data_IF_719945503810
#
_entry.id   IF_719945503810
#
_cell.length_a   1.000
_cell.length_b   1.000
_cell.length_c   1.000
_cell.angle_alpha   90.00
_cell.angle_beta   90.00
_cell.angle_gamma   90.00
#
_symmetry.space_group_name_H-M   'P 1'
#
loop_
_entity.id
_entity.type
_entity.pdbx_description
1 polymer ?
#
# COMPACT_ATOMS: atom_id res chain seq x y z
N UNK A 1 13.35 -7.09 -1.64
CA UNK A 1 12.46 -6.49 -2.22
C UNK A 1 12.68 -6.67 -3.41
N UNK A 2 12.04 -6.55 -4.71
CA UNK A 2 12.38 -6.94 -6.12
C UNK A 2 10.93 -5.38 -7.02
N UNK A 3 12.09 -4.73 -7.97
CA UNK A 3 11.50 -3.92 -8.45
C UNK A 3 10.97 -4.50 -9.62
N UNK A 4 9.15 -3.73 -9.76
CA UNK A 4 8.93 -4.28 -10.88
C UNK A 4 9.61 -3.56 -12.09
N UNK A 5 9.06 -4.15 -13.42
CA UNK A 5 9.57 -4.03 -14.52
C UNK A 5 9.23 -3.28 -15.62
N UNK A 6 9.20 -2.39 -16.32
CA UNK A 6 8.41 -1.76 -17.44
C UNK A 6 8.06 -2.70 -18.01
N UNK A 7 5.89 -2.47 -18.28
CA UNK A 7 5.47 -3.43 -18.86
C UNK A 7 4.84 -4.59 -17.57
N UNK A 8 5.32 -4.64 -16.46
CA UNK A 8 4.67 -5.77 -15.67
C UNK A 8 3.22 -4.54 -14.88
N UNK A 9 1.96 -5.53 -15.08
CA UNK A 9 0.99 -4.82 -13.66
C UNK A 9 1.21 -5.53 -12.35
N UNK A 10 1.34 -4.57 -11.62
CA UNK A 10 1.30 -4.52 -10.28
C UNK A 10 0.01 -4.29 -9.59
N UNK A 11 -0.45 -5.22 -8.32
CA UNK A 11 -1.64 -4.89 -7.53
C UNK A 11 -1.20 -4.21 -6.43
N UNK A 12 -1.99 -2.70 -6.31
CA UNK A 12 -1.78 -1.32 -4.87
C UNK A 12 -3.18 -2.23 -3.81
N UNK A 13 -2.71 -2.68 -3.01
CA UNK A 13 -3.74 -3.39 -1.49
C UNK A 13 -3.02 -1.77 -0.60
N UNK A 14 -3.81 -0.96 -0.54
CA UNK A 14 -4.14 -0.18 0.64
C UNK A 14 -5.17 -0.14 1.47
N UNK A 15 -4.58 -0.71 2.74
CA UNK A 15 -5.59 -1.04 3.99
C UNK A 15 -5.88 -0.38 5.00
N UNK A 16 -6.89 0.29 5.97
CA UNK A 16 -6.83 1.28 7.29
C UNK A 16 -6.35 0.21 7.89
N UNK A 17 -5.32 0.46 9.10
CA UNK A 17 -4.95 -0.43 10.08
C UNK A 17 -5.13 0.33 11.55
N UNK A 18 -6.05 1.51 11.24
CA UNK A 18 -6.69 2.07 12.48
C UNK A 18 -7.07 3.50 11.86
N UNK A 19 -8.24 4.37 12.41
CA UNK A 19 -8.81 5.71 11.87
C UNK A 19 -9.41 6.19 13.67
N UNK A 20 -8.33 7.19 13.91
CA UNK A 20 -8.83 7.76 14.99
C UNK A 20 -9.51 8.79 14.55
N UNK A 21 -10.08 10.04 15.49
CA UNK A 21 -10.36 11.24 14.95
C UNK A 21 -9.99 12.38 14.37
N UNK A 22 -8.65 12.34 14.19
CA UNK A 22 -8.20 13.23 13.31
C UNK A 22 -7.01 12.61 13.14
N UNK A 23 -6.68 11.16 12.74
CA UNK A 23 -5.79 10.34 12.63
C UNK A 23 -6.14 9.46 11.85
N UNK A 24 -5.39 9.28 10.64
CA UNK A 24 -5.97 7.53 9.91
C UNK A 24 -4.66 7.03 9.69
N UNK A 25 -4.40 5.54 10.39
CA UNK A 25 -3.23 4.70 9.76
C UNK A 25 -3.17 3.48 8.87
N UNK A 26 -2.36 3.93 7.83
CA UNK A 26 -2.60 2.68 6.56
C UNK A 26 -1.69 1.66 6.36
N UNK A 27 -1.39 0.73 5.61
CA UNK A 27 -0.37 -0.32 5.39
C UNK A 27 -0.74 -0.25 3.88
N UNK A 28 0.23 -0.12 2.93
CA UNK A 28 0.06 -0.37 1.77
C UNK A 28 0.88 -1.64 1.17
N UNK A 29 -0.07 -2.53 0.53
CA UNK A 29 1.18 -3.84 -0.01
C UNK A 29 1.08 -3.49 -1.42
N UNK A 30 2.28 -3.56 -2.40
CA UNK A 30 2.41 -3.35 -3.74
C UNK A 30 3.07 -4.87 -4.21
N UNK A 31 2.07 -5.35 -4.91
CA UNK A 31 2.34 -6.90 -5.22
C UNK A 31 2.35 -6.95 -6.96
N UNK A 32 3.47 -8.10 -7.64
CA UNK A 32 3.72 -8.30 -9.10
C UNK A 32 2.25 -9.17 -9.34
N UNK A 33 0.79 -8.45 -10.42
CA UNK A 33 -0.46 -9.41 -10.30
C UNK A 33 0.23 -10.38 -10.99
N UNK A 34 1.19 -10.85 -11.67
CA UNK A 34 1.29 -11.72 -12.13
C UNK A 34 1.33 -13.13 -11.46
N UNK A 35 2.36 -13.23 -10.30
CA UNK A 35 2.77 -14.06 -9.66
C UNK A 35 2.25 -13.78 -8.06
N UNK A 36 2.09 -12.67 -7.65
CA UNK A 36 1.80 -12.29 -5.79
C UNK A 36 3.19 -11.75 -5.46
N UNK A 37 4.15 -11.89 -6.26
CA UNK A 37 5.09 -11.13 -5.70
C UNK A 37 5.22 -9.89 -4.89
N UNK A 38 5.68 -9.59 -3.71
CA UNK A 38 5.72 -8.50 -3.21
C UNK A 38 6.91 -7.79 -3.55
N UNK A 39 6.71 -6.73 -3.59
CA UNK A 39 7.59 -5.75 -4.63
C UNK A 39 7.88 -4.71 -3.73
N UNK A 40 7.03 -4.23 -3.11
CA UNK A 40 7.39 -3.16 -1.60
C UNK A 40 5.95 -2.54 -1.14
N UNK A 41 6.34 -2.82 0.71
CA UNK A 41 5.69 -1.57 1.34
C UNK A 41 5.50 -0.29 2.27
N UNK A 42 4.39 0.27 1.96
CA UNK A 42 4.12 1.46 2.36
C UNK A 42 3.74 1.71 3.72
N UNK A 43 3.80 2.19 4.41
CA UNK A 43 3.10 3.21 5.98
C UNK A 43 2.71 4.11 5.19
N UNK A 44 1.33 4.76 5.79
CA UNK A 44 0.81 6.55 5.54
C UNK A 44 0.34 6.28 6.93
N UNK A 45 0.36 7.49 7.30
CA UNK A 45 -0.60 8.48 8.76
C UNK A 45 -0.86 9.79 7.83
N UNK A 46 -2.17 9.50 7.47
CA UNK A 46 -3.18 10.94 7.11
C UNK A 46 -3.59 11.48 8.14
N UNK A 47 -3.91 12.97 8.20
CA UNK A 47 -4.71 13.88 8.63
C UNK A 47 -6.07 13.89 8.09
N UNK A 48 -7.29 13.50 9.16
CA UNK A 48 -8.64 12.77 8.53
C UNK A 48 -9.12 13.89 9.40
N UNK A 49 -9.06 14.77 10.26
CA UNK A 49 -9.87 15.31 10.71
C UNK A 49 -10.77 16.51 9.76
N UNK A 50 -11.82 16.35 10.52
CA UNK A 50 -12.97 17.91 9.69
C UNK A 50 -12.10 18.94 10.80
#
# INVERSE_FOLDING_TARGET
MKGARVGEEIVVDARILKRGKRLAFLSVDITNMADGTLLAQGKHTKYVGS
#
